data_IF_463980329996
#
_entry.id   IF_463980329996
#
_cell.length_a   1.000
_cell.length_b   1.000
_cell.length_c   1.000
_cell.angle_alpha   90.00
_cell.angle_beta   90.00
_cell.angle_gamma   90.00
#
_symmetry.space_group_name_H-M   'P 1'
#
loop_
_entity.id
_entity.type
_entity.pdbx_description
1 polymer ?
#
# COMPACT_ATOMS: atom_id res chain seq x y z
N UNK A 1 8.84 41.57 18.56
CA UNK A 1 8.08 40.72 19.32
C UNK A 1 8.29 39.50 18.44
N UNK A 2 8.43 38.14 18.30
CA UNK A 2 8.88 36.91 17.73
C UNK A 2 7.00 36.79 17.38
N UNK A 3 6.87 35.95 16.56
CA UNK A 3 5.51 35.50 15.79
C UNK A 3 4.93 34.47 16.78
N UNK A 4 5.59 33.88 17.61
CA UNK A 4 5.11 32.57 18.72
C UNK A 4 4.72 33.99 19.64
N UNK A 5 5.21 35.06 19.59
CA UNK A 5 4.92 35.86 21.25
C UNK A 5 3.73 36.23 20.71
N UNK A 6 3.21 37.07 19.69
CA UNK A 6 2.24 37.14 18.80
C UNK A 6 0.48 36.79 18.66
N UNK A 7 1.14 35.16 18.29
CA UNK A 7 0.03 33.93 18.21
C UNK A 7 -0.28 33.44 19.19
N UNK A 8 0.52 33.95 20.51
CA UNK A 8 0.51 33.10 22.09
C UNK A 8 0.82 31.74 21.68
N UNK A 9 1.92 31.47 21.37
CA UNK A 9 2.47 29.95 21.36
C UNK A 9 3.61 29.38 22.12
N UNK A 10 3.66 28.30 22.23
CA UNK A 10 5.16 28.00 23.26
C UNK A 10 6.08 27.44 22.67
N UNK A 11 5.78 26.57 21.38
CA UNK A 11 6.76 26.90 20.13
C UNK A 11 6.12 26.33 19.18
N UNK A 12 7.18 26.16 17.85
CA UNK A 12 7.12 26.45 16.75
C UNK A 12 6.06 25.14 16.24
N UNK A 13 4.30 25.55 15.62
CA UNK A 13 3.66 24.25 15.06
C UNK A 13 4.06 23.72 14.26
N UNK A 14 4.87 24.64 12.99
CA UNK A 14 4.78 23.65 11.88
C UNK A 14 6.17 23.50 11.46
N UNK A 15 7.25 23.07 12.45
CA UNK A 15 8.87 22.92 11.71
C UNK A 15 8.95 21.34 10.78
N UNK A 16 9.90 21.68 10.38
CA UNK A 16 9.87 20.24 9.51
C UNK A 16 10.54 19.06 10.32
N UNK A 17 10.96 19.66 11.34
CA UNK A 17 12.11 18.50 11.83
C UNK A 17 10.76 17.52 12.79
N UNK A 18 11.42 16.15 12.32
CA UNK A 18 10.77 15.00 12.63
C UNK A 18 10.27 15.25 14.27
N UNK A 19 9.51 15.37 15.36
CA UNK A 19 8.92 15.25 16.37
C UNK A 19 7.94 14.40 16.54
N UNK A 20 8.24 13.31 17.70
CA UNK A 20 6.97 12.54 18.20
C UNK A 20 5.76 12.82 18.36
N UNK A 21 6.09 13.91 19.48
CA UNK A 21 4.97 14.97 20.23
C UNK A 21 4.06 15.27 19.04
N UNK A 22 4.46 15.47 17.78
CA UNK A 22 3.81 16.38 16.83
C UNK A 22 3.09 15.64 15.99
N UNK A 23 3.09 13.80 16.50
CA UNK A 23 2.64 13.09 15.09
C UNK A 23 0.84 12.92 15.79
N UNK A 24 0.45 13.28 14.50
CA UNK A 24 -1.11 13.47 14.57
C UNK A 24 -1.23 12.15 13.83
N UNK A 25 -1.93 11.10 14.94
CA UNK A 25 -2.88 9.85 14.39
C UNK A 25 -4.14 9.66 13.50
N UNK A 26 -4.07 10.19 12.60
CA UNK A 26 -4.69 9.77 11.20
C UNK A 26 -5.46 8.31 10.86
N UNK A 27 -6.18 7.68 10.28
CA UNK A 27 -6.23 6.38 10.35
C UNK A 27 -5.38 5.84 9.80
N UNK A 28 -4.41 6.08 8.96
CA UNK A 28 -3.65 5.71 7.94
C UNK A 28 -2.41 5.49 8.53
N UNK A 29 -1.92 6.62 9.89
CA UNK A 29 -0.67 5.82 10.70
C UNK A 29 -1.12 5.13 11.96
N UNK A 30 -2.40 4.89 12.64
CA UNK A 30 -2.88 4.07 13.50
C UNK A 30 -3.04 2.65 12.97
N UNK A 31 -3.35 2.69 11.23
CA UNK A 31 -2.99 1.36 11.00
C UNK A 31 -1.37 0.96 10.24
N UNK A 32 -0.84 1.92 9.62
CA UNK A 32 0.46 1.30 9.69
C UNK A 32 1.16 0.95 10.41
N UNK A 33 1.15 2.04 11.94
CA UNK A 33 1.55 1.50 13.65
C UNK A 33 1.02 -0.29 14.00
N UNK A 34 -0.58 -0.26 13.82
CA UNK A 34 -0.65 -1.70 14.05
C UNK A 34 0.18 -2.46 13.64
N UNK A 35 0.98 -2.36 11.76
CA UNK A 35 1.26 -3.26 11.28
C UNK A 35 2.89 -3.81 11.88
N UNK A 36 3.47 -2.30 11.92
CA UNK A 36 4.43 -2.54 12.21
C UNK A 36 4.47 -3.36 13.93
N UNK A 37 3.80 -2.77 14.59
CA UNK A 37 3.65 -3.34 16.11
C UNK A 37 3.35 -5.19 15.79
N UNK A 38 2.69 -5.59 14.59
CA UNK A 38 2.42 -7.31 14.58
C UNK A 38 3.99 -7.90 14.11
N UNK A 39 5.17 -7.40 13.62
CA UNK A 39 5.81 -7.59 13.36
C UNK A 39 6.81 -8.34 14.66
N UNK A 40 6.73 -7.20 15.95
CA UNK A 40 7.30 -8.08 16.98
C UNK A 40 6.78 -9.04 18.14
N UNK A 41 5.37 -9.37 17.63
CA UNK A 41 4.44 -10.68 17.54
C UNK A 41 4.70 -12.08 16.58
N UNK A 42 4.43 -11.36 15.58
CA UNK A 42 4.92 -12.41 14.13
C UNK A 42 5.87 -12.58 13.79
N UNK A 43 7.08 -13.53 14.04
CA UNK A 43 8.40 -13.55 13.20
C UNK A 43 8.74 -13.60 11.97
N UNK A 44 7.66 -14.16 11.54
CA UNK A 44 7.59 -14.89 9.75
C UNK A 44 6.99 -13.16 8.85
N UNK A 45 8.44 -12.91 8.67
CA UNK A 45 8.19 -11.55 7.27
C UNK A 45 8.77 -10.47 7.31
N UNK A 46 8.48 -9.67 6.20
CA UNK A 46 8.55 -8.47 6.11
C UNK A 46 7.28 -7.64 6.24
N UNK A 47 7.64 -6.39 6.71
CA UNK A 47 6.74 -5.41 6.68
C UNK A 47 7.24 -4.13 5.82
N UNK A 48 6.59 -3.84 5.02
CA UNK A 48 6.49 -2.40 3.69
C UNK A 48 5.83 -1.60 3.93
N UNK A 49 6.51 -0.61 4.24
CA UNK A 49 5.66 0.66 4.73
C UNK A 49 6.06 2.04 3.96
N UNK A 50 5.48 2.16 2.41
CA UNK A 50 5.40 3.28 1.63
C UNK A 50 4.77 4.36 1.98
N UNK A 51 5.33 5.34 1.44
CA UNK A 51 4.66 7.02 1.44
C UNK A 51 5.01 7.95 0.60
N UNK A 52 4.00 9.05 0.21
CA UNK A 52 4.81 10.39 -0.50
C UNK A 52 6.05 10.59 0.26
N UNK A 53 6.19 11.27 -0.11
CA UNK A 53 8.03 12.36 0.55
C UNK A 53 7.11 13.11 1.29
N UNK A 54 7.70 13.16 2.76
CA UNK A 54 6.66 14.40 3.57
C UNK A 54 5.71 13.44 4.36
N UNK A 55 4.82 12.37 3.61
CA UNK A 55 3.98 12.06 4.37
C UNK A 55 3.44 11.60 5.82
N UNK A 56 5.24 11.54 6.42
CA UNK A 56 5.45 11.24 8.32
C UNK A 56 5.63 10.13 8.58
N UNK A 57 5.89 9.41 7.67
CA UNK A 57 6.75 7.80 7.79
C UNK A 57 7.92 7.75 8.79
N UNK A 58 8.86 8.55 9.00
CA UNK A 58 10.42 8.82 9.80
C UNK A 58 9.73 8.95 11.43
N UNK A 59 8.74 9.97 11.02
CA UNK A 59 7.78 10.52 12.43
C UNK A 59 7.23 9.55 13.36
N UNK A 60 6.59 8.58 12.30
CA UNK A 60 5.88 7.50 12.39
C UNK A 60 6.75 6.30 13.32
N UNK A 61 8.15 6.32 12.51
CA UNK A 61 8.91 4.77 12.76
C UNK A 61 9.17 5.65 14.04
N UNK A 62 9.81 6.60 14.17
CA UNK A 62 10.40 7.34 15.60
C UNK A 62 9.32 6.75 16.93
N UNK A 63 7.71 6.96 16.48
CA UNK A 63 6.72 7.03 17.67
C UNK A 63 6.65 5.44 17.88
N UNK A 64 6.70 4.51 16.84
CA UNK A 64 6.88 2.97 16.94
C UNK A 64 7.67 2.62 18.25
N UNK A 65 9.31 3.02 17.57
CA UNK A 65 10.47 2.28 18.07
C UNK A 65 10.55 3.40 19.81
N UNK A 66 10.11 4.37 20.09
CA UNK A 66 9.67 5.14 21.46
C UNK A 66 8.68 4.16 22.62
N UNK A 67 7.86 3.07 21.54
CA UNK A 67 6.84 2.47 22.61
C UNK A 67 7.29 0.86 22.57
N UNK A 68 8.57 0.64 21.86
CA UNK A 68 9.17 -0.70 21.88
C UNK A 68 8.95 -1.25 23.55
N UNK A 69 9.37 -2.36 23.75
CA UNK A 69 9.05 -3.18 25.48
C UNK A 69 10.72 -3.62 25.25
N UNK A 70 11.54 -3.50 26.64
CA UNK A 70 12.71 -3.51 26.98
C UNK A 70 13.22 -5.01 26.38
N UNK A 71 11.98 -5.88 26.10
CA UNK A 71 12.86 -7.04 25.26
C UNK A 71 12.82 -6.96 24.04
N UNK A 72 12.64 -6.29 23.23
CA UNK A 72 13.49 -5.66 21.76
C UNK A 72 14.74 -4.99 21.69
N UNK A 73 15.15 -5.80 20.76
CA UNK A 73 16.57 -4.73 20.33
C UNK A 73 16.48 -4.73 18.72
N UNK A 74 16.89 -3.29 18.68
CA UNK A 74 16.81 -2.75 17.08
C UNK A 74 17.73 -2.44 16.79
N UNK A 75 17.86 -2.02 15.46
CA UNK A 75 18.71 -1.17 14.45
C UNK A 75 17.83 -0.53 13.48
N UNK A 76 18.34 0.58 13.54
CA UNK A 76 17.67 1.84 12.27
C UNK A 76 18.83 1.95 11.40
N UNK A 77 18.82 1.60 9.91
CA UNK A 77 19.68 1.97 8.42
C UNK A 77 18.98 3.44 7.65
N UNK A 78 19.17 3.85 7.94
CA UNK A 78 18.71 5.25 6.97
C UNK A 78 19.58 5.90 5.50
N UNK A 79 20.74 5.07 6.10
CA UNK A 79 21.70 5.29 4.92
C UNK A 79 21.95 3.89 4.12
N UNK A 80 21.35 4.30 2.73
CA UNK A 80 20.91 3.15 1.88
C UNK A 80 22.19 2.82 0.93
N UNK A 81 22.53 3.93 0.56
CA UNK A 81 23.76 3.74 -0.60
C UNK A 81 24.88 3.48 0.00
N UNK A 82 24.76 1.64 -0.03
CA UNK A 82 25.66 1.30 0.21
C UNK A 82 25.86 -0.03 -0.18
N UNK A 83 26.98 -0.73 -0.24
CA UNK A 83 27.44 -2.19 -0.81
C UNK A 83 26.91 -2.82 0.32
N UNK A 84 26.48 -4.04 -0.18
CA UNK A 84 26.22 -5.10 0.63
C UNK A 84 27.14 -5.38 2.16
N UNK A 85 28.43 -5.31 1.81
CA UNK A 85 29.47 -5.74 2.47
C UNK A 85 29.11 -3.88 3.98
N UNK A 86 29.27 -3.11 3.32
CA UNK A 86 28.94 -1.80 4.17
C UNK A 86 27.60 -1.71 4.84
N UNK A 87 26.47 -2.68 4.24
CA UNK A 87 25.31 -2.35 4.54
C UNK A 87 25.16 -3.34 5.94
N UNK A 88 25.50 -4.25 5.57
CA UNK A 88 26.49 -5.49 7.10
C UNK A 88 27.14 -4.71 8.26
N UNK A 89 27.51 -4.18 7.90
CA UNK A 89 28.41 -3.06 8.77
C UNK A 89 27.47 -1.96 9.31
N UNK A 90 26.73 -1.68 8.94
CA UNK A 90 25.88 -0.31 8.86
C UNK A 90 25.41 -0.95 10.35
N UNK A 91 24.67 -2.30 10.19
CA UNK A 91 23.74 -2.62 10.31
C UNK A 91 24.19 -3.18 12.19
N UNK A 92 25.24 -3.96 11.80
CA UNK A 92 26.52 -4.49 13.24
C UNK A 92 26.95 -3.39 13.83
N UNK A 93 27.06 -2.20 13.64
CA UNK A 93 27.59 -0.65 13.75
C UNK A 93 25.98 -0.31 15.13
N UNK A 94 24.96 0.06 14.28
CA UNK A 94 23.51 0.18 14.96
C UNK A 94 23.61 -0.60 15.96
N UNK A 95 23.50 -2.10 16.22
CA UNK A 95 23.12 -2.74 17.02
C UNK A 95 24.86 -2.73 18.03
N UNK A 96 25.86 -1.91 17.78
CA UNK A 96 26.53 -1.60 18.87
C UNK A 96 28.51 -2.15 18.57
N UNK A 97 28.41 -3.07 17.57
CA UNK A 97 29.43 -3.59 17.21
C UNK A 97 30.55 -2.55 16.34
N UNK A 98 31.70 -2.81 16.15
CA UNK A 98 32.53 -1.67 15.32
C UNK A 98 33.33 -2.62 14.10
N UNK A 99 32.82 -3.11 13.21
CA UNK A 99 33.42 -4.35 12.41
C UNK A 99 33.74 -3.66 10.87
N UNK A 100 34.29 -2.47 11.30
CA UNK A 100 34.85 -1.83 10.06
C UNK A 100 36.22 -2.20 9.05
N UNK A 101 36.85 -3.39 9.65
CA UNK A 101 37.85 -4.17 8.96
C UNK A 101 37.41 -5.73 8.83
N UNK A 102 36.20 -6.06 9.06
CA UNK A 102 35.99 -7.29 8.80
C UNK A 102 35.44 -7.74 7.26
N UNK A 103 35.15 -8.77 6.71
CA UNK A 103 35.24 -9.31 5.83
C UNK A 103 33.74 -9.82 5.76
N UNK A 104 32.86 -9.93 4.18
CA UNK A 104 31.49 -9.93 4.36
C UNK A 104 31.39 -11.72 5.31
N UNK A 105 31.93 -12.41 5.60
CA UNK A 105 31.84 -13.76 6.01
C UNK A 105 31.71 -13.63 7.57
N UNK A 106 33.02 -13.35 7.97
CA UNK A 106 32.77 -12.50 9.42
C UNK A 106 31.92 -11.90 9.99
N UNK A 107 31.64 -10.68 8.96
CA UNK A 107 30.29 -9.85 9.11
C UNK A 107 28.89 -10.75 9.33
N UNK A 108 28.72 -11.47 8.24
CA UNK A 108 27.65 -12.94 8.69
C UNK A 108 27.55 -13.46 9.76
N UNK A 109 28.90 -14.13 10.52
CA UNK A 109 28.98 -14.86 11.35
C UNK A 109 28.50 -14.12 12.50
N UNK A 110 29.01 -12.91 12.66
CA UNK A 110 28.92 -12.28 13.91
C UNK A 110 27.21 -11.67 14.17
N UNK A 111 26.70 -11.43 12.61
CA UNK A 111 25.23 -11.16 12.99
C UNK A 111 24.65 -12.41 13.17
N UNK A 112 24.95 -13.55 12.73
CA UNK A 112 24.49 -14.79 13.51
C UNK A 112 24.27 -15.04 14.59
N UNK A 113 25.48 -14.94 15.02
CA UNK A 113 25.93 -15.64 16.55
C UNK A 113 25.01 -14.61 17.30
N UNK A 114 25.14 -13.02 17.23
CA UNK A 114 24.23 -12.27 17.69
C UNK A 114 23.08 -12.05 17.73
N UNK A 115 21.86 -12.72 16.41
CA UNK A 115 20.82 -12.66 16.10
C UNK A 115 20.31 -14.41 16.99
N UNK A 116 21.44 -15.20 16.81
CA UNK A 116 21.16 -16.36 18.31
C UNK A 116 21.18 -15.96 20.20
N UNK A 117 22.22 -15.70 20.28
CA UNK A 117 22.45 -15.17 21.50
C UNK A 117 21.74 -13.71 22.15
N UNK A 118 20.71 -12.99 21.01
CA UNK A 118 19.50 -12.15 21.49
C UNK A 118 17.83 -13.31 21.70
N UNK A 119 18.36 -13.94 21.23
CA UNK A 119 16.79 -15.12 20.89
C UNK A 119 17.14 -15.82 21.86
N UNK A 120 17.98 -16.36 22.58
CA UNK A 120 18.52 -16.74 23.62
C UNK A 120 18.07 -16.09 24.77
N UNK A 121 18.49 -15.27 25.06
CA UNK A 121 18.42 -14.37 25.66
C UNK A 121 16.06 -13.84 25.96
N UNK A 122 15.48 -14.19 25.00
CA UNK A 122 14.13 -13.89 25.11
C UNK A 122 14.06 -12.41 24.55
N UNK A 123 15.03 -12.16 23.71
CA UNK A 123 14.86 -10.41 23.31
C UNK A 123 14.60 -11.02 21.55
N UNK A 124 13.87 -9.95 21.25
CA UNK A 124 13.22 -9.88 19.66
C UNK A 124 13.98 -8.98 19.06
N UNK A 125 14.75 -9.31 18.05
CA UNK A 125 15.68 -8.53 17.20
C UNK A 125 14.62 -7.81 15.75
N UNK A 126 14.58 -6.54 15.78
CA UNK A 126 13.86 -6.13 14.79
C UNK A 126 15.41 -5.23 13.83
N UNK A 127 15.29 -5.01 12.62
CA UNK A 127 16.00 -4.49 11.57
C UNK A 127 15.17 -3.45 10.77
N UNK A 128 15.03 -1.96 11.14
CA UNK A 128 14.55 -1.25 10.53
C UNK A 128 15.36 -0.89 9.43
N UNK A 129 14.98 -0.28 7.66
CA UNK A 129 15.64 -0.32 7.25
C UNK A 129 15.18 1.49 6.35
N UNK A 130 14.85 2.24 7.01
CA UNK A 130 14.43 3.24 6.59
C UNK A 130 15.09 3.76 4.56
N UNK A 131 14.19 4.86 4.06
CA UNK A 131 14.94 4.98 2.80
C UNK A 131 14.93 3.84 1.91
N UNK A 132 14.68 3.02 2.21
CA UNK A 132 14.65 1.52 1.37
C UNK A 132 14.95 1.61 -0.26
N UNK A 133 13.82 2.91 -0.68
CA UNK A 133 14.18 2.49 -2.05
C UNK A 133 15.24 2.96 -2.61
N UNK A 134 16.24 3.62 -1.87
CA UNK A 134 17.61 4.02 -2.29
C UNK A 134 18.04 2.50 -2.27
N UNK A 135 18.15 1.27 -1.87
CA UNK A 135 18.68 0.33 -1.81
C UNK A 135 18.89 -0.25 -3.35
N UNK A 136 20.60 -0.92 -3.64
CA UNK A 136 20.49 -1.83 -4.46
C UNK A 136 19.71 -2.99 -4.74
N UNK A 137 19.57 -3.75 -5.65
CA UNK A 137 18.81 -5.03 -5.80
C UNK A 137 19.98 -6.08 -5.03
N UNK A 138 21.25 -5.95 -5.11
CA UNK A 138 22.01 -6.71 -4.16
C UNK A 138 21.63 -6.83 -2.78
N UNK A 139 21.64 -5.30 -2.29
CA UNK A 139 21.31 -5.25 -0.83
C UNK A 139 20.11 -5.77 -0.74
N UNK A 140 19.04 -5.70 -1.37
CA UNK A 140 17.64 -6.17 -0.55
C UNK A 140 17.89 -7.74 -0.73
N UNK A 141 18.61 -8.25 -2.05
CA UNK A 141 18.76 -10.11 -1.60
C UNK A 141 19.59 -10.12 -0.83
N UNK A 142 20.37 -9.48 0.14
CA UNK A 142 21.37 -9.81 1.12
C UNK A 142 20.27 -9.70 2.61
N UNK A 143 19.47 -9.04 2.75
CA UNK A 143 18.11 -8.80 3.49
C UNK A 143 17.85 -9.73 3.15
N UNK A 144 16.81 -10.64 2.22
CA UNK A 144 16.18 -11.47 1.93
C UNK A 144 17.22 -12.78 2.33
N UNK A 145 18.47 -13.14 2.22
CA UNK A 145 19.82 -14.01 2.97
C UNK A 145 19.64 -14.09 4.64
N UNK A 146 19.79 -12.92 4.87
CA UNK A 146 19.82 -12.85 6.35
C UNK A 146 18.31 -12.94 6.93
N UNK A 147 17.20 -12.61 6.65
CA UNK A 147 16.29 -13.13 6.97
C UNK A 147 15.95 -14.83 7.34
N UNK A 148 16.44 -15.60 5.89
CA UNK A 148 16.64 -16.61 6.23
C UNK A 148 17.15 -17.47 7.37
N UNK A 149 17.91 -16.39 8.28
CA UNK A 149 18.53 -16.89 9.89
C UNK A 149 17.25 -17.28 10.71
N UNK A 150 17.38 -18.60 11.05
CA UNK A 150 15.83 -19.35 11.64
C UNK A 150 16.57 -20.19 12.97
N UNK A 151 16.35 -20.37 14.42
CA UNK A 151 16.80 -21.43 14.84
C UNK A 151 15.54 -22.69 14.58
N UNK A 152 15.57 -23.65 15.15
CA UNK A 152 15.30 -25.11 14.94
C UNK A 152 13.73 -24.60 14.74
N UNK A 153 13.27 -23.60 15.69
CA UNK A 153 11.81 -23.11 15.66
C UNK A 153 11.15 -22.12 15.03
N UNK A 154 12.09 -20.98 15.23
CA UNK A 154 11.28 -19.65 14.61
C UNK A 154 12.16 -19.21 14.31
N UNK A 155 11.74 -18.27 13.02
CA UNK A 155 12.89 -16.97 12.53
C UNK A 155 13.05 -15.86 13.78
N UNK A 156 14.61 -15.57 13.61
CA UNK A 156 14.98 -14.30 14.78
C UNK A 156 15.60 -13.13 14.55
N UNK A 157 15.04 -12.84 12.90
CA UNK A 157 15.16 -11.58 12.91
C UNK A 157 14.20 -10.91 12.00
N UNK A 158 13.46 -9.97 12.71
CA UNK A 158 12.05 -9.30 11.75
C UNK A 158 12.70 -7.87 11.31
N UNK A 159 11.82 -8.09 9.98
CA UNK A 159 12.06 -6.48 9.07
C UNK A 159 11.28 -6.01 9.18
N UNK A 160 11.65 -4.77 9.00
CA UNK A 160 10.76 -3.56 8.63
C UNK A 160 11.40 -2.32 7.08
N UNK A 161 10.86 -2.85 6.24
CA UNK A 161 11.50 -1.55 4.85
C UNK A 161 10.18 -0.83 4.44
N UNK A 162 11.05 0.70 5.36
CA UNK A 162 10.08 1.83 4.83
C UNK A 162 10.96 2.82 3.66
N UNK A 163 10.14 3.51 3.08
CA UNK A 163 10.67 4.00 1.54
C UNK A 163 9.27 4.36 1.26
N UNK A 164 9.76 5.17 0.01
CA UNK A 164 8.92 5.70 -1.25
C UNK A 164 8.39 4.80 -1.26
N UNK A 165 7.25 5.00 -2.58
CA UNK A 165 6.83 3.84 -3.68
C UNK A 165 7.66 3.44 -4.46
N UNK A 166 8.50 4.07 -5.09
CA UNK A 166 9.52 3.62 -5.60
C UNK A 166 10.09 1.86 -5.21
N UNK A 167 10.10 2.16 -3.93
CA UNK A 167 10.32 0.82 -3.79
C UNK A 167 9.19 -0.63 -3.50
N UNK A 168 7.86 0.27 -3.93
CA UNK A 168 7.01 -0.56 -4.24
C UNK A 168 7.45 -1.57 -5.53
N UNK A 169 7.76 -0.19 -6.64
CA UNK A 169 7.83 -0.35 -7.56
C UNK A 169 9.39 -1.54 -8.21
N UNK A 170 10.39 -1.60 -7.13
CA UNK A 170 11.68 -1.90 -7.08
C UNK A 170 11.16 -3.42 -6.42
N UNK A 171 10.30 -3.99 -5.56
CA UNK A 171 10.40 -4.93 -5.32
C UNK A 171 9.40 -5.97 -6.34
N UNK A 172 8.52 -5.39 -6.79
CA UNK A 172 8.05 -6.09 -8.09
C UNK A 172 8.50 -6.74 -9.20
N UNK A 173 10.15 -5.88 -9.28
CA UNK A 173 10.75 -6.41 -10.38
C UNK A 173 11.52 -7.84 -10.39
N UNK A 174 11.16 -8.54 -11.32
CA UNK A 174 11.50 -9.71 -11.27
C UNK A 174 12.44 -10.27 -10.51
N UNK A 175 13.38 -9.84 -10.66
CA UNK A 175 14.84 -10.29 -9.48
C UNK A 175 14.62 -10.33 -8.15
N UNK A 176 13.22 -9.80 -7.94
CA UNK A 176 13.06 -9.93 -6.51
C UNK A 176 11.98 -10.31 -5.88
N UNK A 177 11.39 -11.32 -6.32
CA UNK A 177 9.97 -12.33 -6.73
C UNK A 177 10.49 -12.82 -5.34
N UNK A 178 11.56 -13.34 -5.02
CA UNK A 178 11.77 -14.44 -3.58
C UNK A 178 11.61 -13.14 -2.21
N UNK A 179 11.99 -11.75 -2.24
CA UNK A 179 11.93 -10.82 -0.95
C UNK A 179 10.45 -11.03 -0.89
N UNK A 180 9.60 -10.54 -2.06
CA UNK A 180 8.55 -10.06 -1.90
C UNK A 180 7.57 -11.30 -1.71
N UNK A 181 7.68 -12.62 -1.79
CA UNK A 181 7.09 -13.77 -1.30
C UNK A 181 7.21 -13.59 0.39
N UNK A 182 8.45 -13.33 1.09
CA UNK A 182 8.32 -13.07 2.49
C UNK A 182 7.81 -11.62 2.81
N UNK A 183 7.15 -10.77 1.83
CA UNK A 183 6.29 -9.89 2.39
C UNK A 183 5.35 -10.26 2.75
N UNK A 184 5.10 -9.89 4.32
CA UNK A 184 3.38 -10.50 4.53
C UNK A 184 2.92 -9.15 4.84
N UNK A 185 2.88 -8.64 5.10
CA UNK A 185 2.27 -6.87 4.99
C UNK A 185 2.93 -5.94 4.20
N UNK A 186 1.92 -5.19 3.86
CA UNK A 186 2.34 -4.03 2.77
C UNK A 186 1.12 -2.74 3.01
N UNK A 187 1.52 -1.68 3.76
CA UNK A 187 0.48 -0.69 3.87
C UNK A 187 1.43 0.68 3.38
N UNK A 188 0.68 0.94 2.38
CA UNK A 188 0.83 2.80 1.78
C UNK A 188 0.45 3.98 3.02
N UNK A 189 0.94 4.67 3.34
CA UNK A 189 0.79 5.99 3.96
C UNK A 189 0.24 6.93 2.71
N UNK A 190 -0.80 7.33 2.47
CA UNK A 190 -1.40 8.20 1.46
C UNK A 190 -1.46 9.71 2.03
N UNK A 191 -1.61 11.10 1.47
CA UNK A 191 -2.14 12.07 1.98
C UNK A 191 -3.29 11.99 2.94
N UNK A 192 -3.29 12.90 3.91
CA UNK A 192 -4.37 12.99 4.53
C UNK A 192 -5.19 13.76 3.89
N UNK A 193 -6.69 13.04 4.09
CA UNK A 193 -8.08 14.02 3.43
C UNK A 193 -8.34 15.21 3.85
N UNK A 194 -9.68 15.83 3.48
CA UNK A 194 -9.36 17.21 3.98
C UNK A 194 -9.91 17.49 5.23
N UNK A 195 -10.25 16.55 5.76
CA UNK A 195 -11.23 16.79 7.43
C UNK A 195 -9.79 15.94 8.10
N UNK A 196 -9.08 15.07 7.97
CA UNK A 196 -7.58 14.54 8.48
C UNK A 196 -6.53 15.95 8.07
N UNK A 197 -6.44 16.96 7.32
CA UNK A 197 -6.03 18.16 6.97
C UNK A 197 -6.37 19.00 8.30
N UNK A 198 -7.86 19.21 8.10
CA UNK A 198 -7.89 20.31 8.78
C UNK A 198 -7.47 19.83 10.51
N UNK A 199 -7.47 18.61 10.93
CA UNK A 199 -7.33 17.89 12.62
C UNK A 199 -6.07 18.19 12.46
N UNK A 200 -5.22 17.61 11.72
CA UNK A 200 -3.47 18.05 11.73
C UNK A 200 -3.30 18.87 11.80
N UNK A 201 -3.65 20.46 11.42
CA UNK A 201 -3.38 21.44 11.47
C UNK A 201 -3.88 21.88 13.00
N UNK A 202 -4.88 21.70 13.40
CA UNK A 202 -5.69 21.89 14.71
C UNK A 202 -4.91 20.86 16.25
N UNK A 203 -4.40 19.99 15.69
CA UNK A 203 -3.98 19.17 16.36
C UNK A 203 -2.34 19.94 16.52
N UNK A 204 -1.24 20.27 15.66
CA UNK A 204 -0.58 20.64 16.04
C UNK A 204 0.02 22.16 16.52
N UNK A 205 -0.62 22.84 16.44
CA UNK A 205 -1.33 24.13 16.78
C UNK A 205 -1.24 23.99 18.22
N UNK A 206 -2.74 22.68 18.93
CA UNK A 206 -2.73 22.50 20.35
C UNK A 206 -1.55 22.19 21.01
N UNK A 207 -0.35 20.85 20.08
CA UNK A 207 0.77 20.87 20.91
C UNK A 207 1.98 21.62 21.16
N UNK A 208 1.71 22.66 20.48
CA UNK A 208 2.37 24.28 20.43
C UNK A 208 1.62 25.05 21.37
N UNK A 209 0.67 24.91 21.94
CA UNK A 209 0.14 25.66 23.08
C UNK A 209 -1.03 26.68 22.90
N UNK A 210 -1.54 26.55 21.26
CA UNK A 210 -2.20 27.12 20.87
C UNK A 210 -3.77 27.23 21.80
N UNK A 211 -4.04 27.91 22.97
CA UNK A 211 -5.56 28.35 23.40
C UNK A 211 -6.49 28.84 22.19
N UNK A 212 -6.14 29.10 21.43
CA UNK A 212 -7.12 30.19 20.11
C UNK A 212 -7.58 29.53 19.17
N UNK A 213 -8.73 28.74 19.51
CA UNK A 213 -9.79 28.38 18.62
C UNK A 213 -9.94 28.55 16.52
N UNK A 214 -9.57 29.99 16.93
CA UNK A 214 -9.86 30.65 16.02
C UNK A 214 -8.30 31.27 15.42
N UNK A 215 -7.21 31.08 15.52
CA UNK A 215 -5.70 31.38 14.84
C UNK A 215 -5.70 31.00 13.52
N UNK A 216 -6.74 29.82 12.63
CA UNK A 216 -6.33 30.19 11.29
C UNK A 216 -8.07 29.81 11.06
N UNK A 217 -8.31 30.62 10.16
CA UNK A 217 -10.01 30.57 10.09
C UNK A 217 -10.68 29.74 9.12
N UNK A 218 -11.59 29.75 9.50
CA UNK A 218 -12.36 27.96 8.63
C UNK A 218 -11.55 28.51 6.92
N UNK A 219 -12.06 29.12 6.41
CA UNK A 219 -11.83 29.30 5.12
C UNK A 219 -10.66 28.84 4.76
N UNK A 220 -9.73 28.90 5.30
CA UNK A 220 -8.23 28.83 4.95
C UNK A 220 -8.22 27.24 4.93
N UNK A 221 -8.37 26.01 5.69
CA UNK A 221 -8.45 24.48 5.84
C UNK A 221 -8.73 24.21 4.08
N UNK A 222 -9.78 24.57 3.53
CA UNK A 222 -9.99 23.94 2.42
C UNK A 222 -8.85 24.53 0.84
N UNK A 223 -8.44 25.65 1.13
CA UNK A 223 -7.44 26.28 0.84
C UNK A 223 -6.20 25.82 0.97
N UNK A 224 -5.88 25.37 2.02
CA UNK A 224 -4.56 24.82 2.77
C UNK A 224 -4.14 23.61 2.04
N UNK A 225 -5.70 22.71 1.38
CA UNK A 225 -5.81 21.38 1.18
C UNK A 225 -5.74 21.10 -0.17
N UNK A 226 -6.01 22.01 -0.95
CA UNK A 226 -5.99 22.20 -2.72
C UNK A 226 -4.50 22.62 -2.64
N UNK A 227 -3.80 23.69 -2.27
CA UNK A 227 -2.43 23.59 -1.87
C UNK A 227 -1.36 22.88 -1.90
N UNK A 228 -1.47 21.80 -0.76
CA UNK A 228 -1.04 20.62 -0.16
C UNK A 228 -1.02 19.15 -0.77
N UNK A 229 -2.34 18.94 -1.14
CA UNK A 229 -2.72 18.02 -1.45
C UNK A 229 -3.16 17.31 -0.25
N UNK A 230 -3.42 17.78 0.86
CA UNK A 230 -3.01 16.75 2.19
C UNK A 230 -1.95 16.13 2.55
N UNK A 231 -0.39 16.45 1.57
CA UNK A 231 0.82 16.21 2.40
C UNK A 231 1.59 16.75 3.58
N UNK A 232 1.90 16.40 4.58
CA UNK A 232 1.67 16.99 6.23
C UNK A 232 3.02 18.25 5.79
N UNK A 233 4.27 17.31 4.94
CA UNK A 233 5.45 18.24 4.83
C UNK A 233 5.30 19.45 4.06
N UNK A 234 4.06 19.75 2.97
CA UNK A 234 3.97 20.42 2.53
C UNK A 234 2.19 21.69 2.98
N UNK A 235 1.78 21.02 3.94
CA UNK A 235 0.66 21.59 5.12
C UNK A 235 1.51 22.59 5.88
N UNK A 236 2.52 21.50 6.46
CA UNK A 236 3.84 22.54 7.52
C UNK A 236 4.36 23.99 7.06
N UNK A 237 4.50 23.91 5.71
CA UNK A 237 5.70 24.98 5.28
C UNK A 237 4.64 25.56 4.72
N UNK A 238 3.42 26.01 4.23
CA UNK A 238 2.17 26.87 3.93
C UNK A 238 2.03 27.41 5.15
N UNK A 239 1.61 26.79 6.67
CA UNK A 239 1.04 26.74 7.38
C UNK A 239 2.11 27.89 7.94
N UNK A 240 3.50 27.90 7.71
CA UNK A 240 4.74 28.38 8.61
C UNK A 240 4.40 29.28 7.89
N UNK A 241 4.88 29.61 6.74
CA UNK A 241 4.52 30.59 5.99
C UNK A 241 3.53 31.61 6.49
N UNK A 242 2.33 31.68 6.17
CA UNK A 242 0.80 32.10 6.20
C UNK A 242 1.23 32.97 7.68
N UNK A 243 1.72 32.32 8.46
CA UNK A 243 1.47 32.66 10.01
C UNK A 243 2.80 33.61 10.19
N UNK A 244 3.72 33.63 9.45
CA UNK A 244 5.04 34.85 9.06
C UNK A 244 4.08 35.63 8.31
N UNK A 245 3.23 35.69 7.60
CA UNK A 245 2.77 36.59 6.55
C UNK A 245 1.30 37.57 7.24
N UNK A 246 0.71 36.64 8.07
CA UNK A 246 -0.20 37.64 9.18
C UNK A 246 0.50 38.41 9.99
N UNK A 247 2.03 37.54 10.80
CA UNK A 247 2.36 38.15 11.75
C UNK A 247 3.26 39.47 10.64
N UNK A 248 3.77 39.55 9.77
CA UNK A 248 4.12 40.87 9.11
C UNK A 248 2.55 42.18 8.91
N UNK A 249 1.53 41.88 8.49
CA UNK A 249 0.20 42.36 8.26
C UNK A 249 -0.01 42.78 9.60
N UNK A 250 0.59 42.29 11.08
CA UNK A 250 0.07 42.65 12.43
C UNK A 250 -1.32 41.68 12.98
N UNK A 251 -1.43 41.09 12.05
CA UNK A 251 -3.00 40.02 12.28
C UNK A 251 -3.19 39.32 13.13
N UNK A 252 -4.23 38.81 13.75
CA UNK A 252 -4.46 38.16 15.07
C UNK A 252 -4.52 36.63 14.91
N UNK A 253 -5.01 36.33 13.66
CA UNK A 253 -5.23 35.29 12.98
C UNK A 253 -5.37 34.99 11.29
N UNK A 254 -4.42 34.14 10.90
CA UNK A 254 -4.60 33.67 9.56
C UNK A 254 -5.71 33.80 8.86
N UNK A 255 -5.68 34.17 7.56
CA UNK A 255 -6.75 34.39 6.94
C UNK A 255 -6.44 33.79 5.52
N UNK A 256 -7.42 34.04 4.47
CA UNK A 256 -6.83 33.39 3.17
C UNK A 256 -6.15 34.44 2.38
N UNK A 257 -6.17 35.51 2.10
CA UNK A 257 -5.47 36.37 1.45
C UNK A 257 -3.79 36.34 2.13
N UNK A 258 -3.63 35.72 3.76
CA UNK A 258 -2.39 35.74 3.67
C UNK A 258 -2.05 34.20 3.58
N UNK A 259 -2.68 33.08 3.39
CA UNK A 259 -2.69 31.42 2.84
C UNK A 259 -2.17 32.03 0.94
N UNK A 260 -2.99 33.03 0.31
CA UNK A 260 -2.23 33.93 -0.73
C UNK A 260 -0.73 34.65 -0.73
N UNK A 261 -0.70 35.34 0.11
CA UNK A 261 0.94 36.02 -0.17
C UNK A 261 1.82 34.31 0.26
N UNK A 262 1.12 33.58 1.30
CA UNK A 262 2.40 32.57 1.29
C UNK A 262 2.49 31.59 0.26
N UNK A 263 1.48 30.85 -0.83
CA UNK A 263 1.70 30.50 -1.50
C UNK A 263 2.02 31.51 -3.17
N UNK A 264 1.89 32.91 -3.15
CA UNK A 264 3.07 33.72 -4.15
C UNK A 264 4.39 33.74 -3.60
N UNK A 265 4.63 33.52 -2.76
CA UNK A 265 6.26 34.04 -1.71
C UNK A 265 6.40 32.64 -2.21
N UNK A 266 5.70 31.32 -1.87
CA UNK A 266 6.58 29.98 -2.45
C UNK A 266 6.52 29.85 -3.54
N UNK A 267 5.83 30.20 -5.02
CA UNK A 267 6.19 29.93 -5.99
C UNK A 267 5.26 28.78 -5.94
N UNK A 268 3.87 28.70 -5.21
CA UNK A 268 3.01 27.26 -4.86
C UNK A 268 2.18 26.76 -6.36
N UNK A 269 1.80 26.56 -6.80
CA UNK A 269 0.89 26.11 -7.79
C UNK A 269 -0.15 25.40 -7.05
N UNK A 270 -1.69 25.08 -7.47
CA UNK A 270 -2.33 24.16 -7.17
C UNK A 270 -2.03 22.42 -7.03
N UNK A 271 -1.84 22.01 -6.25
CA UNK A 271 -1.55 20.17 -6.23
C UNK A 271 -1.68 19.39 -7.72
N UNK A 272 -3.17 20.09 -7.38
CA UNK A 272 -3.82 19.22 -8.69
C UNK A 272 -3.17 19.37 -9.93
N UNK A 273 -2.80 20.57 -10.20
CA UNK A 273 -1.64 20.96 -11.23
C UNK A 273 -0.13 20.71 -11.48
N UNK A 274 0.20 20.09 -10.30
CA UNK A 274 1.87 19.94 -10.11
C UNK A 274 1.92 18.34 -10.49
N UNK A 275 1.38 17.80 -9.83
CA UNK A 275 1.81 16.54 -9.52
C UNK A 275 1.57 15.25 -11.13
N UNK A 276 0.84 15.96 -11.99
CA UNK A 276 1.09 15.08 -13.24
C UNK A 276 -0.08 14.06 -13.22
N UNK A 277 -0.90 13.96 -11.96
CA UNK A 277 -2.00 13.12 -11.65
C UNK A 277 -2.93 13.32 -12.47
N UNK A 278 -3.49 14.50 -13.01
CA UNK A 278 -4.68 15.20 -13.31
C UNK A 278 -3.98 14.76 -14.96
N UNK A 279 -3.18 14.24 -15.89
CA UNK A 279 -2.66 13.45 -16.92
C UNK A 279 -3.37 11.95 -16.68
N UNK A 280 -3.42 11.42 -16.09
CA UNK A 280 -3.50 9.92 -15.32
C UNK A 280 -4.72 9.97 -14.69
N UNK A 281 -4.73 10.85 -14.14
CA UNK A 281 -6.72 11.15 -13.79
C UNK A 281 -7.29 11.64 -14.49
N UNK A 282 -6.98 12.71 -15.39
CA UNK A 282 -7.99 12.80 -16.92
C UNK A 282 -8.33 11.59 -17.60
N UNK A 283 -7.46 10.63 -17.78
CA UNK A 283 -7.77 8.86 -18.68
C UNK A 283 -8.85 8.54 -17.35
N UNK A 284 -8.51 8.58 -16.17
CA UNK A 284 -9.48 7.95 -15.31
C UNK A 284 -11.22 8.60 -15.08
N UNK A 285 -11.07 10.21 -14.87
CA UNK A 285 -12.15 10.71 -14.98
C UNK A 285 -12.81 11.27 -16.03
N UNK A 286 -12.67 11.00 -16.87
CA UNK A 286 -13.50 10.84 -18.35
C UNK A 286 -14.13 9.63 -18.01
N UNK A 287 -14.08 8.81 -17.53
CA UNK A 287 -14.49 7.49 -17.80
C UNK A 287 -16.02 7.56 -17.03
N UNK A 288 -17.06 7.34 -17.58
CA UNK A 288 -18.51 7.45 -16.73
C UNK A 288 -18.28 6.77 -15.46
N UNK A 289 -19.24 7.26 -14.08
CA UNK A 289 -18.69 6.83 -12.77
C UNK A 289 -19.71 5.79 -12.62
N UNK A 290 -20.45 4.93 -13.35
CA UNK A 290 -21.10 3.78 -13.54
C UNK A 290 -20.46 2.39 -13.91
N UNK A 291 -18.58 2.64 -14.14
CA UNK A 291 -18.11 1.56 -15.04
C UNK A 291 -16.95 0.89 -14.60
N UNK A 292 -16.19 1.62 -13.03
CA UNK A 292 -14.96 1.29 -13.00
C UNK A 292 -15.10 0.04 -12.03
N UNK A 293 -15.83 -0.06 -11.03
CA UNK A 293 -16.02 -1.46 -10.45
C UNK A 293 -15.99 -2.55 -10.85
N UNK A 294 -14.70 -3.79 -10.90
CA UNK A 294 -14.66 -4.99 -11.05
C UNK A 294 -15.45 -6.26 -10.49
N UNK A 295 -15.69 -5.64 -9.18
CA UNK A 295 -15.95 -6.25 -8.07
C UNK A 295 -17.18 -6.34 -7.00
N UNK A 296 -18.02 -6.21 -6.75
CA UNK A 296 -19.00 -6.71 -6.20
C UNK A 296 -18.98 -7.68 -5.04
N UNK A 297 -19.54 -7.60 -3.31
CA UNK A 297 -19.74 -8.71 -2.69
C UNK A 297 -20.68 -8.00 -1.61
N UNK A 298 -21.65 -8.77 -2.02
CA UNK A 298 -23.03 -9.16 -0.68
C UNK A 298 -22.82 -9.78 -0.19
N UNK A 299 -22.52 -9.39 1.52
CA UNK A 299 -23.09 -10.21 2.55
C UNK A 299 -24.25 -11.13 2.80
N UNK A 300 -24.48 -11.75 3.12
CA UNK A 300 -25.51 -12.35 3.72
C UNK A 300 -25.09 -12.99 5.42
N UNK A 301 -26.33 -12.86 6.27
CA UNK A 301 -26.69 -12.99 7.31
C UNK A 301 -28.24 -14.06 7.16
N UNK A 302 -28.09 -15.22 7.41
CA UNK A 302 -29.62 -15.65 7.43
C UNK A 302 -30.50 -15.56 6.40
N UNK A 303 -29.94 -15.37 5.21
CA UNK A 303 -30.32 -15.11 3.83
C UNK A 303 -30.51 -13.75 3.63
N UNK A 304 -30.48 -12.45 4.19
CA UNK A 304 -30.39 -11.19 4.62
C UNK A 304 -28.97 -10.67 4.04
N UNK A 305 -29.29 -9.43 3.16
CA UNK A 305 -27.93 -8.85 2.42
C UNK A 305 -27.68 -7.79 4.01
N UNK A 306 -26.62 -8.26 4.69
CA UNK A 306 -26.15 -7.23 5.84
C UNK A 306 -25.19 -6.15 5.52
N UNK A 307 -24.32 -6.39 3.97
CA UNK A 307 -23.35 -5.43 3.63
C UNK A 307 -23.37 -5.48 2.53
N UNK A 308 -22.88 -4.91 1.83
CA UNK A 308 -22.61 -4.42 0.02
C UNK A 308 -21.39 -3.76 -0.58
N UNK A 309 -20.60 -4.43 -0.71
CA UNK A 309 -19.48 -3.64 -1.60
C UNK A 309 -18.54 -3.60 -3.03
N UNK A 310 -18.84 -3.09 -3.39
CA UNK A 310 -17.88 -2.52 -4.39
C UNK A 310 -16.60 -1.99 -4.52
N UNK A 311 -15.39 -2.75 -5.37
CA UNK A 311 -14.34 -2.39 -5.45
C UNK A 311 -13.29 -2.40 -6.44
N UNK A 312 -12.59 -1.92 -6.85
CA UNK A 312 -11.42 -1.65 -8.38
C UNK A 312 -10.81 -3.02 -7.65
N UNK A 313 -9.71 -2.90 -8.96
CA UNK A 313 -8.65 -3.81 -8.99
C UNK A 313 -7.67 -3.62 -7.58
N UNK A 314 -7.37 -4.52 -6.56
CA UNK A 314 -7.22 -4.21 -5.56
C UNK A 314 -6.94 -5.60 -3.90
N UNK A 315 -6.91 -5.45 -3.25
CA UNK A 315 -6.86 -6.95 -2.11
C UNK A 315 -7.73 -5.94 -1.40
N UNK A 316 -8.59 -6.86 -0.25
CA UNK A 316 -9.43 -6.19 0.61
C UNK A 316 -9.63 -7.43 1.73
N UNK A 317 -10.03 -7.23 2.91
CA UNK A 317 -9.57 -8.34 3.72
C UNK A 317 -10.96 -8.24 4.49
N UNK A 318 -11.92 -9.97 5.03
CA UNK A 318 -12.47 -10.23 5.68
C UNK A 318 -12.66 -10.96 6.88
N UNK A 319 -13.07 -10.38 8.14
CA UNK A 319 -12.98 -10.56 9.46
C UNK A 319 -13.72 -9.92 10.17
N UNK A 320 -13.39 -10.44 11.37
CA UNK A 320 -14.42 -10.13 12.61
C UNK A 320 -13.92 -8.88 12.88
N UNK A 321 -12.52 -8.57 13.01
CA UNK A 321 -11.77 -6.70 13.75
C UNK A 321 -12.68 -5.75 12.88
N UNK A 322 -12.95 -4.82 13.29
CA UNK A 322 -13.81 -3.31 12.61
C UNK A 322 -12.46 -2.99 11.98
N UNK A 323 -11.06 -2.91 11.44
CA UNK A 323 -10.38 -2.68 10.55
C UNK A 323 -10.14 -3.19 9.15
N UNK A 324 -10.91 -4.88 9.33
CA UNK A 324 -11.13 -5.34 8.04
C UNK A 324 -12.28 -4.35 7.20
N UNK A 325 -12.08 -4.31 5.39
CA UNK A 325 -13.22 -4.02 4.63
C UNK A 325 -14.58 -4.78 4.54
N UNK A 326 -14.71 -5.90 4.68
CA UNK A 326 -15.39 -6.64 4.88
C UNK A 326 -15.92 -7.24 6.68
N UNK A 327 -16.23 -6.34 7.40
CA UNK A 327 -16.74 -6.72 8.94
C UNK A 327 -17.99 -7.02 9.28
N UNK A 328 -17.35 -8.57 9.50
CA UNK A 328 -18.58 -9.17 9.72
C UNK A 328 -18.59 -9.50 11.60
N UNK A 329 -19.31 -9.02 12.20
CA UNK A 329 -19.49 -9.28 14.03
C UNK A 329 -19.73 -10.28 14.24
N UNK A 330 -19.18 -11.72 13.90
CA UNK A 330 -19.35 -12.62 14.63
C UNK A 330 -18.51 -13.63 15.36
N UNK A 331 -18.39 -14.51 16.43
CA UNK A 331 -17.32 -15.04 16.45
C UNK A 331 -16.98 -15.92 15.83
N UNK A 332 -17.58 -16.98 15.33
CA UNK A 332 -17.39 -17.72 13.90
C UNK A 332 -16.45 -17.09 13.36
N UNK A 333 -16.28 -15.85 13.10
CA UNK A 333 -14.81 -15.26 12.19
C UNK A 333 -13.81 -14.94 12.63
N UNK A 334 -13.06 -15.05 12.09
CA UNK A 334 -11.55 -14.65 12.88
C UNK A 334 -11.27 -13.38 12.22
N UNK A 335 -9.97 -12.68 13.36
CA UNK A 335 -9.74 -11.55 13.10
C UNK A 335 -10.19 -11.00 11.43
N UNK A 336 -8.88 -11.68 10.89
CA UNK A 336 -8.72 -11.49 9.45
C UNK A 336 -8.99 -12.43 9.03
N UNK A 337 -10.02 -13.24 8.46
CA UNK A 337 -10.55 -14.36 8.22
C UNK A 337 -10.30 -14.98 6.61
N UNK A 338 -10.00 -13.43 5.90
CA UNK A 338 -10.41 -14.67 4.12
C UNK A 338 -9.22 -13.40 3.31
N UNK A 339 -9.06 -13.13 2.39
CA UNK A 339 -8.87 -11.50 1.65
C UNK A 339 -9.66 -12.00 0.14
N UNK A 340 -9.81 -10.85 0.20
CA UNK A 340 -10.11 -11.10 -1.77
C UNK A 340 -9.23 -10.61 -2.29
N UNK A 341 -8.56 -10.78 -3.46
CA UNK A 341 -7.55 -9.72 -4.35
C UNK A 341 -7.94 -10.34 -5.64
N UNK A 342 -8.49 -8.83 -6.10
CA UNK A 342 -9.10 -8.61 -7.52
C UNK A 342 -8.28 -8.12 -8.76
N UNK A 343 -8.23 -7.98 -9.54
CA UNK A 343 -7.17 -7.94 -10.68
C UNK A 343 -8.66 -8.22 -12.27
N UNK A 344 -7.35 -7.66 -12.85
CA UNK A 344 -8.21 -7.05 -14.18
C UNK A 344 -8.41 -8.60 -14.88
N UNK A 345 -7.71 -9.85 -14.62
CA UNK A 345 -8.18 -10.97 -15.15
C UNK A 345 -9.14 -12.03 -14.19
N UNK A 346 -9.20 -11.37 -12.85
CA UNK A 346 -9.81 -12.18 -11.70
C UNK A 346 -9.79 -11.91 -10.68
N UNK A 347 -10.83 -12.21 -9.58
CA UNK A 347 -10.96 -12.29 -8.39
C UNK A 347 -10.43 -13.54 -7.47
N UNK A 348 -9.65 -13.56 -6.26
CA UNK A 348 -9.33 -14.51 -5.88
C UNK A 348 -9.47 -14.52 -4.47
N UNK A 349 -10.19 -15.41 -3.97
CA UNK A 349 -10.13 -15.94 -2.35
C UNK A 349 -9.46 -16.37 -1.57
N UNK A 350 -8.62 -15.85 -0.48
CA UNK A 350 -7.67 -17.18 -0.24
C UNK A 350 -8.10 -16.83 1.83
N UNK A 351 -8.00 -18.04 2.68
CA UNK A 351 -8.17 -17.85 3.67
C UNK A 351 -6.62 -17.72 4.40
N UNK A 352 -6.75 -17.15 5.11
CA UNK A 352 -5.36 -16.90 6.30
C UNK A 352 -5.19 -17.12 7.37
N UNK A 353 -5.77 -18.62 7.06
CA UNK A 353 -5.60 -19.73 7.85
C UNK A 353 -6.63 -19.53 9.30
N UNK A 354 -7.93 -19.38 9.01
CA UNK A 354 -9.11 -19.20 9.64
C UNK A 354 -9.53 -20.38 10.71
N UNK A 355 -9.41 -20.02 11.82
CA UNK A 355 -10.01 -21.29 12.59
C UNK A 355 -11.04 -22.01 12.07
N UNK A 356 -11.96 -21.44 11.32
CA UNK A 356 -13.68 -22.34 10.76
C UNK A 356 -13.38 -22.49 9.35
N UNK A 357 -12.42 -21.99 8.45
CA UNK A 357 -11.91 -22.09 7.35
C UNK A 357 -12.94 -21.38 6.41
N UNK A 358 -12.78 -20.93 4.86
CA UNK A 358 -13.44 -20.48 4.19
C UNK A 358 -14.23 -21.93 3.21
N UNK A 359 -15.38 -21.80 2.70
CA UNK A 359 -16.06 -22.48 2.22
C UNK A 359 -16.43 -22.29 0.74
N UNK A 360 -16.56 -23.25 -0.31
CA UNK A 360 -17.47 -22.89 -1.28
C UNK A 360 -18.28 -23.81 -1.50
N UNK A 361 -19.74 -23.98 -0.79
CA UNK A 361 -20.73 -25.05 -1.04
C UNK A 361 -20.18 -26.14 0.37
N UNK A 362 -20.01 -27.26 -0.04
CA UNK A 362 -19.69 -28.20 0.98
C UNK A 362 -18.28 -28.22 1.27
N UNK A 363 -17.23 -27.32 -0.19
CA UNK A 363 -15.62 -27.41 0.12
C UNK A 363 -15.16 -26.67 0.65
N UNK A 364 -14.04 -26.97 1.74
CA UNK A 364 -13.15 -26.07 2.31
C UNK A 364 -12.23 -25.57 0.98
N UNK A 365 -11.83 -24.41 0.78
CA UNK A 365 -10.73 -23.94 -0.39
C UNK A 365 -9.79 -23.31 0.58
N UNK A 366 -8.23 -23.31 0.41
CA UNK A 366 -7.43 -22.57 1.05
C UNK A 366 -7.36 -21.25 0.15
N UNK A 367 -7.71 -21.42 -1.26
CA UNK A 367 -7.41 -20.20 -2.09
C UNK A 367 -8.37 -20.92 -3.21
N UNK A 368 -9.05 -20.11 -3.92
CA UNK A 368 -10.07 -20.19 -4.91
C UNK A 368 -10.08 -19.15 -6.18
N UNK A 369 -10.25 -19.24 -7.23
CA UNK A 369 -10.67 -17.81 -8.58
C UNK A 369 -11.98 -18.09 -8.34
N UNK A 370 -12.40 -17.20 -8.07
CA UNK A 370 -14.29 -17.16 -7.60
C UNK A 370 -14.84 -16.91 -9.54
N UNK A 371 -15.67 -17.44 -9.47
CA UNK A 371 -16.52 -16.46 -10.67
C UNK A 371 -18.03 -16.61 -10.60
N UNK A 372 -18.47 -15.02 -11.41
CA UNK A 372 -19.56 -15.00 -10.87
C UNK A 372 -20.63 -15.62 -10.80
N UNK A 373 -21.41 -15.30 -9.46
CA UNK A 373 -22.31 -15.94 -8.89
C UNK A 373 -22.03 -16.76 -7.69
N UNK A 374 -21.02 -16.82 -7.47
CA UNK A 374 -20.18 -17.73 -6.73
C UNK A 374 -20.20 -17.47 -4.72
N UNK A 375 -20.95 -18.22 -4.22
CA UNK A 375 -21.16 -18.04 -2.94
C UNK A 375 -20.29 -18.84 -2.15
N UNK A 376 -19.77 -18.03 -1.32
CA UNK A 376 -17.88 -18.71 -0.68
C UNK A 376 -18.89 -18.32 1.36
N UNK A 377 -19.02 -19.15 1.98
CA UNK A 377 -19.51 -19.36 3.28
C UNK A 377 -17.84 -18.94 4.11
N UNK A 378 -17.79 -17.80 5.40
CA UNK A 378 -17.33 -16.99 6.20
C UNK A 378 -17.69 -17.48 7.45
N UNK A 379 -17.42 -18.66 8.00
CA UNK A 379 -18.59 -18.73 9.66
C UNK A 379 -19.89 -19.09 9.05
N UNK A 380 -20.75 -18.34 9.64
CA UNK A 380 -22.42 -18.44 9.13
C UNK A 380 -22.74 -17.55 8.21
N UNK A 381 -21.53 -16.68 7.84
CA UNK A 381 -22.17 -15.71 6.46
C UNK A 381 -21.73 -15.82 5.15
N UNK A 382 -22.22 -16.11 4.40
CA UNK A 382 -22.13 -15.87 2.85
C UNK A 382 -21.85 -14.48 2.24
N UNK A 383 -20.82 -14.83 1.35
CA UNK A 383 -20.32 -14.02 0.74
C UNK A 383 -20.93 -13.97 -0.92
N UNK A 384 -21.20 -13.44 -1.60
CA UNK A 384 -21.41 -14.09 -3.17
C UNK A 384 -21.01 -12.78 -3.57
N UNK A 385 -19.76 -13.27 -4.03
CA UNK A 385 -19.32 -12.43 -5.62
C UNK A 385 -19.83 -12.30 -6.42
N UNK A 386 -20.10 -11.35 -7.10
CA UNK A 386 -20.37 -10.59 -8.59
C UNK A 386 -19.38 -10.15 -9.08
N UNK A 387 -19.26 -10.46 -10.68
CA UNK A 387 -18.37 -10.03 -11.42
C UNK A 387 -18.61 -9.12 -12.41
N UNK A 388 -18.40 -7.48 -12.03
CA UNK A 388 -18.60 -6.44 -12.64
C UNK A 388 -18.33 -6.17 -14.02
N UNK A 389 -16.92 -6.88 -14.50
CA UNK A 389 -16.30 -6.46 -15.63
C UNK A 389 -17.33 -7.29 -16.99
N UNK A 390 -17.75 -5.92 -17.56
CA UNK A 390 -18.11 -5.87 -18.73
C UNK A 390 -17.55 -7.11 -19.57
N UNK A 391 -18.34 -8.44 -20.04
CA UNK A 391 -17.69 -9.00 -21.16
C UNK A 391 -17.46 -8.47 -22.30
N UNK A 392 -16.13 -8.30 -23.04
CA UNK A 392 -15.92 -7.85 -23.75
C UNK A 392 -16.84 -8.87 -25.37
N UNK A 393 -17.86 -8.62 -25.53
CA UNK A 393 -18.43 -9.20 -26.90
C UNK A 393 -19.50 -9.85 -26.40
N UNK A 394 -21.03 -9.67 -26.03
CA UNK A 394 -21.93 -9.75 -26.92
C UNK A 394 -22.95 -8.96 -26.57
N UNK A 395 -23.04 -7.66 -27.52
CA UNK A 395 -24.01 -6.79 -28.34
C UNK A 395 -25.48 -7.24 -27.87
N UNK A 396 -26.28 -7.50 -26.99
CA UNK A 396 -27.48 -7.99 -26.84
C UNK A 396 -28.12 -6.54 -26.95
N UNK A 397 -28.55 -6.04 -28.38
CA UNK A 397 -29.57 -5.19 -28.84
C UNK A 397 -30.76 -5.17 -28.18
N UNK A 398 -31.38 -4.35 -27.15
CA UNK A 398 -32.61 -3.92 -26.61
C UNK A 398 -32.97 -3.26 -27.64
N UNK A 399 -33.73 -3.26 -28.62
CA UNK A 399 -34.35 -2.29 -29.50
C UNK A 399 -35.48 -1.32 -28.60
N UNK A 400 -34.78 -0.07 -28.51
CA UNK A 400 -36.00 0.57 -28.12
C UNK A 400 -36.49 1.15 -29.34
N UNK A 401 -37.87 1.69 -28.91
CA UNK A 401 -38.88 1.48 -30.22
C UNK A 401 -38.95 2.58 -30.65
N UNK A 402 -39.32 2.41 -32.19
CA UNK A 402 -39.07 3.36 -33.56
C UNK A 402 -40.02 4.56 -33.19
N UNK A 403 -39.83 5.74 -33.39
CA UNK A 403 -40.89 6.37 -33.62
C UNK A 403 -40.41 7.24 -35.43
N UNK A 404 -41.55 6.81 -35.83
CA UNK A 404 -41.52 6.81 -37.54
C UNK A 404 -41.66 8.32 -37.70
N UNK A 405 -40.95 8.84 -38.24
CA UNK A 405 -41.22 9.85 -39.89
C UNK A 405 -40.55 9.54 -41.04
N UNK A 406 -41.36 9.44 -41.69
CA UNK A 406 -41.48 10.51 -43.51
C UNK A 406 -39.81 10.47 -44.23
N UNK A 407 -39.42 9.73 -44.61
CA UNK A 407 -39.90 10.34 -46.58
C UNK A 407 -38.83 10.25 -47.11
N UNK A 408 -38.43 9.33 -48.15
CA UNK A 408 -38.52 9.55 -49.50
C UNK A 408 -37.44 9.03 -50.35
N UNK A 409 -37.96 8.23 -50.85
CA UNK A 409 -38.33 7.52 -52.77
C UNK A 409 -36.65 7.19 -52.85
N UNK A 410 -37.15 5.48 -53.35
CA UNK A 410 -37.34 5.59 -54.80
C UNK A 410 -35.32 4.71 -55.48
N UNK A 411 -35.68 3.14 -55.92
CA UNK A 411 -34.71 3.04 -57.29
C UNK A 411 -34.51 1.54 -56.98
N UNK A 412 -35.11 0.08 -57.03
CA UNK A 412 -35.26 -0.34 -58.08
C UNK A 412 -33.43 -1.23 -58.70
N UNK A 413 -33.15 -2.15 -58.98
CA UNK A 413 -33.55 -3.38 -58.95
C UNK A 413 -32.50 -4.30 -59.17
N UNK A 414 -32.75 -5.75 -59.17
CA UNK A 414 -31.59 -6.39 -58.83
C UNK A 414 -31.33 -7.83 -59.79
N UNK A 415 -29.92 -8.37 -60.24
CA UNK A 415 -29.76 -9.23 -61.04
C UNK A 415 -27.98 -9.52 -61.55
N UNK A 416 -27.41 -10.46 -61.43
CA UNK A 416 -28.18 -12.31 -61.46
C UNK A 416 -26.32 -12.49 -61.43
N UNK A 417 -27.00 -13.82 -61.21
CA UNK A 417 -26.06 -15.28 -61.37
C UNK A 417 -24.49 -15.37 -61.63
N UNK A 418 -23.63 -15.99 -60.93
CA UNK A 418 -23.31 -17.04 -61.31
C UNK A 418 -22.92 -18.06 -60.06
N UNK A 419 -22.93 -19.57 -60.15
CA UNK A 419 -22.75 -20.32 -59.69
C UNK A 419 -21.15 -20.67 -60.82
N UNK A 420 -19.91 -21.79 -60.45
CA UNK A 420 -19.83 -22.71 -59.82
C UNK A 420 -17.83 -22.97 -59.60
N UNK A 421 -17.78 -24.19 -58.86
CA UNK A 421 -16.86 -25.02 -59.34
C UNK A 421 -15.22 -24.80 -58.80
N UNK A 422 -14.29 -25.05 -58.53
CA UNK A 422 -14.20 -26.61 -57.79
C UNK A 422 -12.21 -26.28 -57.20
N UNK A 423 -11.64 -27.45 -56.53
CA UNK A 423 -10.75 -28.18 -56.43
C UNK A 423 -9.99 -27.35 -56.63
N UNK A 424 -8.54 -28.01 -55.59
CA UNK A 424 -7.92 -29.16 -55.09
C UNK A 424 -6.08 -28.78 -54.98
N UNK A 425 -5.80 -28.76 -53.64
CA UNK A 425 -4.77 -30.13 -53.36
C UNK A 425 -3.59 -29.72 -52.14
N UNK A 426 -3.96 -30.41 -50.99
CA UNK A 426 -2.76 -31.43 -50.61
C UNK A 426 -1.37 -31.06 -51.11
N UNK A 427 -0.94 -31.10 -49.57
CA UNK A 427 0.25 -31.67 -49.71
C UNK A 427 1.15 -31.97 -48.17
N UNK A 428 1.26 -33.07 -47.74
CA UNK A 428 1.66 -33.34 -46.69
C UNK A 428 3.23 -33.25 -46.71
N UNK A 429 4.27 -33.53 -44.90
CA UNK A 429 4.99 -33.67 -44.89
C UNK A 429 5.18 -34.28 -43.13
N UNK A 430 5.89 -35.59 -43.46
CA UNK A 430 6.13 -36.24 -41.90
C UNK A 430 7.86 -36.12 -42.19
N UNK A 431 8.74 -36.06 -41.30
CA UNK A 431 8.98 -37.29 -40.33
C UNK A 431 9.88 -37.08 -39.10
N UNK A 432 9.74 -38.02 -38.59
CA UNK A 432 10.86 -38.19 -37.26
C UNK A 432 12.23 -38.83 -37.64
N UNK A 433 13.03 -38.39 -36.16
CA UNK A 433 14.09 -39.41 -35.97
C UNK A 433 14.54 -39.38 -34.55
N UNK A 434 14.44 -40.68 -34.24
CA UNK A 434 14.86 -41.13 -32.79
C UNK A 434 16.66 -41.33 -32.33
N UNK A 435 16.74 -41.44 -30.91
CA UNK A 435 18.37 -41.57 -30.84
C UNK A 435 18.36 -41.95 -29.35
N UNK A 436 18.48 -43.31 -28.91
CA UNK A 436 19.21 -43.92 -27.67
C UNK A 436 20.56 -43.47 -27.11
N UNK A 437 20.70 -43.38 -25.73
CA UNK A 437 21.85 -43.70 -24.51
C UNK A 437 22.28 -44.89 -25.38
N UNK A 438 24.28 -45.20 -24.07
CA UNK A 438 24.11 -45.13 -22.91
C UNK A 438 25.70 -45.16 -22.20
N UNK A 439 25.19 -44.58 -20.79
CA UNK A 439 26.62 -45.49 -19.68
C UNK A 439 28.00 -45.51 -20.11
N UNK A 440 28.59 -44.47 -18.76
CA UNK A 440 29.67 -45.60 -17.94
C UNK A 440 29.80 -44.87 -16.94
N UNK A 441 30.40 -45.99 -16.13
CA UNK A 441 30.58 -45.80 -14.28
C UNK A 441 31.69 -45.79 -14.30
N UNK A 442 32.37 -45.07 -13.28
CA UNK A 442 33.33 -45.35 -12.38
C UNK A 442 33.81 -44.30 -11.50
N UNK A 443 33.73 -44.30 -9.99
CA UNK A 443 34.12 -45.09 -9.23
C UNK A 443 35.83 -44.38 -8.54
N UNK A 444 35.94 -43.77 -7.39
CA UNK A 444 37.03 -43.83 -6.34
C UNK A 444 37.97 -42.97 -6.67
N UNK A 445 37.82 -41.82 -5.01
CA UNK A 445 38.49 -41.96 -3.66
C UNK A 445 38.28 -41.11 -2.85
#
# INVERSE_FOLDING_TARGET
MSYLSHFNLEDQPFRLTPDPDYLYWSKQHARAKAYMESTIWLADGFVVITGEIGSGKTTLLQSFLAELDNDVVYAVVSQTQLTATQFLQAVLTEFGFKPFKMRKVELLDMLNMFLIEQYSNGKKVVLIVDEAQNLSRKVLEEIRLMSGIETHKEKVLRIILAGQPELRDKLETPGLKQLVQRVRLRFHLGPLDRRETREYIEHRLEVAGCDKKDLVVEQCFEVIHRYTGGVPRLINTLCDSALLCAFADGRDSVTPADIGSAVAELDWQEHENSTGVHEKMREIEQRDPESSHITRIEVLADGEIVDDLSFEPGRIIVGRSPDNEIFIRSKFVSRHHAQLVSNDDGCVIEDLNSTNGVFLGERQVKKYRLQDGDVVSVGVHELVYHDLRTPEGVAEDEPEPEDLDAEDSRIEEPGEHEFDEEQSDEDEFEESIEGEIPIDKQETA
#
